data_IF_083231622952
#
_entry.id   IF_083231622952
#
_cell.length_a   1.000
_cell.length_b   1.000
_cell.length_c   1.000
_cell.angle_alpha   90.00
_cell.angle_beta   90.00
_cell.angle_gamma   90.00
#
_symmetry.space_group_name_H-M   'P 1'
#
loop_
_entity.id
_entity.type
_entity.pdbx_description
1 polymer ?
#
# COMPACT_ATOMS: atom_id res chain seq x y z
N UNK A 1 11.22 -36.08 -13.23
CA UNK A 1 11.05 -34.64 -12.05
C UNK A 1 10.54 -33.50 -13.62
N UNK A 2 9.50 -33.28 -13.46
CA UNK A 2 9.52 -31.98 -14.15
C UNK A 2 9.99 -30.28 -13.96
N UNK A 3 10.57 -30.06 -14.83
CA UNK A 3 11.60 -28.39 -14.57
C UNK A 3 10.73 -27.83 -14.61
N UNK A 4 10.43 -27.29 -13.21
CA UNK A 4 9.87 -26.28 -12.97
C UNK A 4 10.45 -25.08 -13.49
N UNK A 5 10.40 -24.71 -14.51
CA UNK A 5 10.42 -23.37 -14.96
C UNK A 5 9.75 -21.78 -14.06
N UNK A 6 10.88 -21.19 -13.85
CA UNK A 6 10.62 -20.32 -12.59
C UNK A 6 10.29 -18.84 -14.30
N UNK A 7 8.83 -19.21 -14.23
CA UNK A 7 8.28 -18.20 -15.49
C UNK A 7 8.44 -16.50 -14.27
N UNK A 8 9.22 -16.14 -14.47
CA UNK A 8 9.83 -14.20 -14.64
C UNK A 8 8.65 -13.74 -14.77
N UNK A 9 8.07 -13.13 -14.35
CA UNK A 9 6.88 -12.47 -14.38
C UNK A 9 7.34 -11.25 -15.02
N UNK A 10 6.43 -10.59 -16.21
CA UNK A 10 6.66 -9.30 -16.67
C UNK A 10 6.65 -8.24 -16.50
N UNK A 11 7.51 -7.01 -16.48
CA UNK A 11 7.75 -6.12 -16.24
C UNK A 11 6.07 -5.24 -16.06
N UNK A 12 5.20 -5.30 -16.63
CA UNK A 12 3.39 -4.90 -16.19
C UNK A 12 3.08 -5.77 -14.98
N UNK A 13 3.14 -7.25 -15.19
CA UNK A 13 2.89 -7.98 -13.98
C UNK A 13 3.34 -8.02 -12.52
N UNK A 14 4.71 -7.76 -12.65
CA UNK A 14 5.63 -6.79 -10.94
C UNK A 14 4.98 -5.62 -10.96
N UNK A 15 4.89 -4.98 -11.63
CA UNK A 15 4.21 -3.74 -11.29
C UNK A 15 2.56 -3.77 -10.67
N UNK A 16 1.77 -4.80 -11.61
CA UNK A 16 0.61 -4.72 -10.95
C UNK A 16 0.75 -5.00 -9.29
N UNK A 17 1.27 -6.34 -9.75
CA UNK A 17 1.89 -7.36 -8.43
C UNK A 17 2.05 -6.35 -7.26
N UNK A 18 3.13 -5.18 -7.41
CA UNK A 18 3.71 -4.61 -6.29
C UNK A 18 2.89 -3.11 -5.77
N UNK A 19 1.25 -2.84 -6.99
CA UNK A 19 0.73 -2.13 -6.56
C UNK A 19 -0.32 -2.61 -5.64
N UNK A 20 -0.66 -3.87 -5.88
CA UNK A 20 -1.53 -4.76 -5.45
C UNK A 20 -1.28 -4.86 -3.41
N UNK A 21 -0.14 -5.29 -3.29
CA UNK A 21 1.33 -5.63 -2.08
C UNK A 21 0.95 -4.15 -1.47
N UNK A 22 1.39 -3.26 -1.97
CA UNK A 22 1.23 -1.74 -1.64
C UNK A 22 -0.04 -1.22 -0.73
N UNK A 23 -1.56 -2.19 -1.61
CA UNK A 23 -2.55 -1.21 -1.30
C UNK A 23 -3.50 -2.19 -0.07
N UNK A 24 -2.70 -3.42 -0.38
CA UNK A 24 -2.94 -4.42 0.58
C UNK A 24 -2.18 -4.22 2.37
N UNK A 25 -1.19 -3.17 2.25
CA UNK A 25 -0.04 -2.67 3.17
C UNK A 25 -0.91 -1.16 3.90
N UNK A 26 -1.68 -0.54 2.97
CA UNK A 26 -2.27 0.35 3.43
C UNK A 26 -3.38 0.04 4.07
N UNK A 27 -4.00 -0.52 3.70
CA UNK A 27 -5.59 -0.83 4.21
C UNK A 27 -5.63 -1.43 5.12
N UNK A 28 -4.32 -2.44 5.29
CA UNK A 28 -4.22 -3.04 6.74
C UNK A 28 -3.74 -1.83 8.21
N UNK A 29 -2.95 -0.90 7.40
CA UNK A 29 -2.32 0.00 8.59
C UNK A 29 -3.51 0.97 9.00
N UNK A 30 -4.79 1.07 8.04
CA UNK A 30 -5.49 2.07 8.04
C UNK A 30 -6.31 1.15 9.12
N UNK A 31 -6.67 -0.17 8.96
CA UNK A 31 -7.70 -0.95 9.83
C UNK A 31 -7.15 -1.12 11.16
N UNK A 32 -5.30 -1.32 11.73
CA UNK A 32 -5.01 -1.32 12.62
C UNK A 32 -5.12 0.35 13.56
N UNK A 33 -5.06 1.52 12.66
CA UNK A 33 -5.12 2.94 12.93
C UNK A 33 -6.62 2.95 13.83
N UNK A 34 -7.13 2.79 12.73
CA UNK A 34 -8.94 2.57 13.12
C UNK A 34 -9.37 2.49 14.47
N UNK A 35 -9.32 0.82 14.51
CA UNK A 35 -9.06 -0.26 15.82
C UNK A 35 -8.71 0.06 16.80
N UNK A 36 -7.45 0.57 16.61
CA UNK A 36 -6.62 1.34 18.29
C UNK A 36 -7.48 2.35 19.14
N UNK A 37 -7.81 1.83 20.02
CA UNK A 37 -8.47 2.78 20.89
C UNK A 37 -7.65 3.66 21.99
N UNK A 38 -6.15 3.39 21.84
CA UNK A 38 -4.97 4.14 23.02
C UNK A 38 -4.90 4.86 22.17
N UNK A 39 -4.87 4.97 21.03
CA UNK A 39 -3.75 6.15 20.23
C UNK A 39 -5.38 7.51 20.27
N UNK A 40 -5.16 8.55 20.33
CA UNK A 40 -5.99 9.92 19.91
C UNK A 40 -6.05 10.16 18.32
N UNK A 41 -7.31 10.82 18.70
CA UNK A 41 -7.97 11.11 16.95
C UNK A 41 -7.06 11.98 15.93
N UNK A 42 -6.03 12.93 16.97
CA UNK A 42 -4.63 13.40 16.64
C UNK A 42 -4.27 12.78 16.65
N UNK A 43 -3.57 11.90 16.87
CA UNK A 43 -2.37 11.07 16.52
C UNK A 43 -2.15 10.33 15.35
N UNK A 44 -3.48 9.11 15.08
CA UNK A 44 -4.63 9.04 14.36
C UNK A 44 -4.28 9.91 13.01
N UNK A 45 -4.85 11.01 12.71
CA UNK A 45 -4.49 12.00 11.84
C UNK A 45 -3.02 12.30 11.60
N UNK A 46 -2.13 12.52 12.47
CA UNK A 46 -0.45 12.51 12.04
C UNK A 46 -0.09 11.03 11.28
N UNK A 47 -0.25 10.05 12.13
CA UNK A 47 0.33 8.68 11.46
C UNK A 47 -0.50 8.40 9.91
N UNK A 48 -2.08 9.16 10.04
CA UNK A 48 -2.11 8.69 8.53
C UNK A 48 -1.82 10.04 6.85
N UNK A 49 -1.72 11.00 8.24
CA UNK A 49 -0.41 11.94 7.10
C UNK A 49 0.77 11.44 7.02
N UNK A 50 1.73 10.52 7.82
CA UNK A 50 3.04 10.29 7.61
C UNK A 50 2.54 9.10 6.72
N UNK A 51 1.66 8.25 6.79
CA UNK A 51 1.43 7.52 5.72
C UNK A 51 1.47 7.88 4.16
N UNK A 52 0.31 8.82 4.22
CA UNK A 52 0.69 9.40 2.68
C UNK A 52 1.66 9.93 2.34
N UNK A 53 2.23 10.62 2.72
CA UNK A 53 3.85 11.26 2.50
C UNK A 53 4.62 9.88 1.78
N UNK A 54 4.46 8.20 3.01
CA UNK A 54 5.44 7.04 2.13
C UNK A 54 4.52 6.49 1.46
N UNK A 55 3.56 6.68 0.69
CA UNK A 55 2.79 5.90 0.04
C UNK A 55 3.17 7.09 -1.59
N UNK A 56 2.95 8.54 -1.42
CA UNK A 56 3.57 9.12 -2.66
C UNK A 56 5.12 8.81 -2.96
N UNK A 57 6.00 8.78 -1.78
CA UNK A 57 7.19 8.19 -2.07
C UNK A 57 7.74 6.75 -3.04
N UNK A 58 6.60 6.27 -2.86
CA UNK A 58 6.67 4.56 -2.64
C UNK A 58 6.37 4.66 -4.64
N UNK A 59 5.44 5.39 -4.69
CA UNK A 59 4.63 5.71 -5.91
C UNK A 59 5.89 6.14 -7.31
N UNK A 60 6.63 7.38 -6.88
CA UNK A 60 7.67 7.98 -7.29
C UNK A 60 8.47 7.00 -7.81
N UNK A 61 9.23 6.34 -6.50
CA UNK A 61 10.48 5.57 -6.95
C UNK A 61 10.25 4.48 -7.90
N UNK A 62 8.91 3.63 -7.24
CA UNK A 62 8.69 2.75 -8.20
C UNK A 62 7.78 2.99 -9.42
N UNK A 63 7.31 4.23 -9.43
CA UNK A 63 6.33 4.93 -11.13
C UNK A 63 5.06 3.50 -11.12
N UNK A 64 4.25 3.17 -10.12
CA UNK A 64 3.80 2.43 -10.11
C UNK A 64 2.43 3.58 -9.46
N UNK A 65 1.39 3.78 -10.65
CA UNK A 65 0.43 4.77 -10.49
C UNK A 65 -0.52 3.95 -9.33
N UNK A 66 -0.73 4.20 -8.54
CA UNK A 66 -0.97 3.84 -6.86
C UNK A 66 -2.78 4.23 -7.64
N UNK A 67 -3.41 3.59 -6.64
CA UNK A 67 -5.33 3.77 -7.08
C UNK A 67 -5.43 4.81 -5.83
N UNK A 68 -5.51 6.09 -6.13
CA UNK A 68 -5.36 7.03 -4.44
C UNK A 68 -7.41 6.98 -4.37
N UNK A 69 -8.58 6.15 -5.10
CA UNK A 69 -9.58 6.24 -4.63
C UNK A 69 -9.00 5.01 -3.82
N UNK A 70 -8.38 4.28 -3.97
CA UNK A 70 -8.70 2.70 -2.69
C UNK A 70 -8.12 2.78 -1.23
N UNK A 71 -6.75 3.60 -1.80
CA UNK A 71 -6.46 4.26 -0.77
C UNK A 71 -6.51 5.29 0.34
N UNK A 72 -7.21 6.48 -0.02
CA UNK A 72 -7.70 7.68 0.70
C UNK A 72 -9.36 7.25 0.81
N UNK A 73 -10.40 6.99 0.57
CA UNK A 73 -11.28 6.90 0.90
C UNK A 73 -11.54 6.00 2.28
N UNK A 74 -13.07 6.12 2.92
CA UNK A 74 -13.15 5.99 3.37
C UNK A 74 -12.74 6.32 5.30
N UNK A 75 -11.78 7.69 4.95
CA UNK A 75 -11.60 8.15 6.32
C UNK A 75 -12.96 8.78 6.96
#
# INVERSE_FOLDING_TARGET
>A
MGEVKDEKLTKDQQKEALKSAITTIVENYKMLLISNNNISGLEKQKLYGDLEHSVAAIEFITQCKLDKGVLWEGI
#
